data_IF_141122022279
#
_entry.id   IF_141122022279
#
_cell.length_a   1.000
_cell.length_b   1.000
_cell.length_c   1.000
_cell.angle_alpha   90.00
_cell.angle_beta   90.00
_cell.angle_gamma   90.00
#
_symmetry.space_group_name_H-M   'P 1'
#
loop_
_entity.id
_entity.type
_entity.pdbx_description
1 polymer ?
#
# COMPACT_ATOMS: atom_id res chain seq x y z
N UNK A 1 -10.15 -2.98 19.67
CA UNK A 1 -10.65 -3.13 18.23
C UNK A 1 -10.57 -2.10 17.24
N UNK A 2 -10.80 -1.17 17.06
CA UNK A 2 -10.57 -0.17 15.99
C UNK A 2 -9.01 -0.26 15.24
N UNK A 3 -7.69 -0.18 15.86
CA UNK A 3 -6.48 -0.60 15.11
C UNK A 3 -6.80 -1.60 14.75
N UNK A 4 -7.15 -3.11 15.51
CA UNK A 4 -6.96 -4.37 14.74
C UNK A 4 -7.75 -4.25 13.31
N UNK A 5 -9.27 -3.38 13.27
CA UNK A 5 -9.86 -3.60 11.90
C UNK A 5 -9.08 -2.72 11.30
N UNK A 6 -8.48 -1.56 11.43
CA UNK A 6 -7.30 -1.02 10.59
C UNK A 6 -6.22 -1.49 10.06
N UNK A 7 -6.11 -2.91 11.18
CA UNK A 7 -4.80 -3.63 10.45
C UNK A 7 -5.16 -4.63 9.28
N UNK A 8 -6.24 -5.00 9.62
CA UNK A 8 -7.22 -5.81 9.09
C UNK A 8 -7.17 -5.71 7.65
N UNK A 9 -8.12 -4.67 7.72
CA UNK A 9 -8.25 -3.78 6.11
C UNK A 9 -6.95 -3.35 5.45
N UNK A 10 -5.64 -2.53 6.29
CA UNK A 10 -4.49 -2.49 5.48
C UNK A 10 -3.97 -3.82 5.16
N UNK A 11 -3.84 -4.58 5.64
CA UNK A 11 -3.62 -6.12 5.24
C UNK A 11 -4.35 -6.59 4.01
N UNK A 12 -5.56 -6.75 4.04
CA UNK A 12 -6.17 -7.31 2.94
C UNK A 12 -5.86 -6.36 1.90
N UNK A 13 -6.01 -4.93 1.94
CA UNK A 13 -5.88 -4.09 0.57
C UNK A 13 -4.36 -4.69 -0.04
N UNK A 14 -3.30 -4.88 0.75
CA UNK A 14 -1.61 -4.67 0.12
C UNK A 14 -2.16 -6.33 -0.51
N UNK A 15 -2.62 -7.42 0.21
CA UNK A 15 -2.34 -8.79 0.01
C UNK A 15 -3.49 -8.65 -1.71
N UNK A 16 -4.58 -8.02 -1.34
CA UNK A 16 -5.35 -8.24 -2.44
C UNK A 16 -4.62 -7.46 -3.92
N UNK A 17 -4.06 -6.28 -3.69
CA UNK A 17 -2.96 -5.66 -4.80
C UNK A 17 -1.82 -6.36 -5.18
N UNK A 18 -1.23 -7.20 -4.11
CA UNK A 18 0.03 -8.36 -4.26
C UNK A 18 -0.60 -9.69 -5.20
N UNK A 19 -1.88 -10.09 -4.41
CA UNK A 19 -2.40 -11.30 -5.54
C UNK A 19 -1.94 -11.05 -7.16
N UNK A 20 -3.38 -9.61 -7.41
CA UNK A 20 -3.59 -9.27 -8.73
C UNK A 20 -2.49 -8.98 -9.52
N UNK A 21 -1.17 -8.35 -8.67
CA UNK A 21 0.25 -8.13 -9.29
C UNK A 21 1.07 -9.56 -9.42
N UNK A 22 0.51 -10.57 -8.69
CA UNK A 22 1.31 -12.27 -8.78
C UNK A 22 0.41 -12.63 -10.10
N UNK A 23 -0.93 -12.59 -10.48
CA UNK A 23 -1.87 -12.94 -11.74
C UNK A 23 -1.54 -12.42 -12.85
N UNK A 24 -0.59 -11.51 -12.82
CA UNK A 24 -0.20 -10.50 -13.91
C UNK A 24 -1.38 -9.61 -14.33
N UNK A 25 -2.43 -9.85 -13.64
CA UNK A 25 -3.00 -8.58 -13.80
C UNK A 25 -3.17 -7.26 -13.14
N UNK A 26 -2.19 -6.63 -12.71
CA UNK A 26 -1.52 -5.53 -12.79
C UNK A 26 -0.08 -5.58 -12.70
N UNK A 27 0.53 -4.62 -13.15
CA UNK A 27 1.98 -3.87 -12.72
C UNK A 27 2.02 -3.20 -11.91
N UNK A 28 3.42 -3.07 -11.53
CA UNK A 28 3.87 -2.10 -10.73
C UNK A 28 3.83 -0.29 -10.84
N UNK A 29 3.62 -0.96 -11.95
CA UNK A 29 3.32 0.92 -12.11
C UNK A 29 1.60 1.09 -12.10
N UNK A 30 0.90 0.22 -12.26
CA UNK A 30 -0.28 0.40 -12.42
C UNK A 30 -1.05 1.47 -11.21
N UNK A 31 -1.92 1.99 -11.43
CA UNK A 31 -2.54 3.09 -10.63
C UNK A 31 -3.31 2.20 -9.62
N UNK A 32 -3.95 1.75 -9.55
CA UNK A 32 -4.72 0.81 -8.67
C UNK A 32 -4.12 -0.04 -7.85
N UNK A 33 -2.78 -0.69 -8.23
CA UNK A 33 -1.82 -1.60 -7.43
C UNK A 33 -1.34 -0.44 -6.55
N UNK A 34 -0.82 0.98 -6.63
CA UNK A 34 -0.13 1.52 -6.45
C UNK A 34 -1.38 2.19 -5.22
N UNK A 35 -2.34 2.20 -5.51
CA UNK A 35 -3.38 3.06 -4.76
C UNK A 35 -4.00 1.88 -3.31
N UNK A 36 -3.78 0.56 -3.77
CA UNK A 36 -4.19 -0.30 -3.20
C UNK A 36 -3.28 -0.54 -1.88
N UNK A 37 -1.98 -0.11 -2.49
CA UNK A 37 -0.66 -0.35 -1.68
C UNK A 37 -0.34 0.79 -0.73
N UNK A 38 -0.91 1.96 -1.21
CA UNK A 38 -0.30 2.85 -0.64
C UNK A 38 -1.82 3.09 0.48
N UNK A 39 -3.16 2.97 0.52
CA UNK A 39 -4.23 2.89 1.88
C UNK A 39 -3.58 2.42 2.25
N UNK A 40 -3.71 0.64 2.06
CA UNK A 40 -3.20 -0.41 3.07
C UNK A 40 -1.47 0.02 3.75
N UNK A 41 -0.63 0.47 3.44
CA UNK A 41 -0.02 0.78 3.91
C UNK A 41 0.31 1.65 4.92
N UNK A 42 -0.59 2.81 4.52
CA UNK A 42 -0.79 4.10 5.37
C UNK A 42 -1.25 3.38 6.43
N UNK A 43 -2.83 2.60 6.42
CA UNK A 43 -3.55 2.25 7.55
C UNK A 43 -2.67 1.49 8.55
N UNK A 44 -1.97 0.72 8.36
CA UNK A 44 -0.71 -0.48 8.74
C UNK A 44 0.74 0.68 9.21
N UNK A 45 0.75 1.45 8.54
CA UNK A 45 2.22 2.28 9.09
C UNK A 45 1.17 3.44 10.86
N UNK A 46 -0.03 3.66 10.88
CA UNK A 46 -0.62 4.23 11.81
C UNK A 46 -0.91 3.03 12.90
N UNK A 47 -1.18 1.67 12.27
CA UNK A 47 -1.54 1.10 13.93
C UNK A 47 0.37 0.70 14.39
N UNK A 48 1.37 0.74 13.20
CA UNK A 48 2.37 0.34 13.88
C UNK A 48 3.26 1.57 14.57
N UNK A 49 2.66 2.88 14.34
CA UNK A 49 3.12 3.81 15.51
C UNK A 49 2.19 3.58 16.85
N UNK A 50 1.28 3.59 16.77
CA UNK A 50 -0.04 3.20 17.96
C UNK A 50 0.83 2.27 19.01
N UNK A 51 1.51 0.69 18.33
CA UNK A 51 1.96 -0.28 18.52
C UNK A 51 3.42 0.25 19.16
N UNK A 52 4.11 1.20 18.89
CA UNK A 52 5.14 1.57 18.73
C UNK A 52 6.89 0.79 18.12
N UNK A 53 6.32 0.09 17.34
CA UNK A 53 7.18 -0.89 16.39
C UNK A 53 7.99 0.38 15.45
N UNK A 54 8.95 0.35 15.79
CA UNK A 54 9.87 0.88 14.58
C UNK A 54 10.04 0.70 13.30
N UNK A 55 10.59 -0.84 13.55
CA UNK A 55 10.59 -1.71 12.53
C UNK A 55 9.65 -1.72 11.01
N UNK A 56 8.48 -1.71 11.81
CA UNK A 56 7.23 -1.64 11.02
C UNK A 56 6.63 -0.49 10.61
N UNK A 57 7.23 0.94 11.15
CA UNK A 57 6.63 1.94 10.93
C UNK A 57 7.57 2.29 9.93
N UNK A 58 8.74 2.12 9.81
CA UNK A 58 9.61 2.14 8.59
C UNK A 58 9.40 1.41 6.94
N UNK A 59 9.12 0.26 7.91
CA UNK A 59 9.13 -1.04 6.18
C UNK A 59 7.33 -0.49 5.63
N UNK A 60 5.90 0.09 6.40
CA UNK A 60 4.97 0.23 5.66
C UNK A 60 5.26 1.75 5.13
N UNK A 61 5.62 2.59 6.31
CA UNK A 61 5.63 4.44 6.16
C UNK A 61 6.53 3.96 4.57
N UNK A 62 7.66 3.06 4.17
CA UNK A 62 8.26 3.18 3.05
C UNK A 62 7.12 2.73 2.10
N UNK A 63 6.89 1.35 2.04
CA UNK A 63 5.70 1.26 1.20
C UNK A 63 4.62 2.21 0.56
N UNK A 64 4.58 3.25 1.66
CA UNK A 64 3.53 4.30 1.52
C UNK A 64 3.77 5.63 0.73
N UNK A 65 5.32 6.11 1.08
CA UNK A 65 5.91 7.24 0.33
C UNK A 65 6.29 6.30 -1.03
N UNK A 66 6.71 5.43 -1.81
CA UNK A 66 7.11 4.13 -2.80
C UNK A 66 6.33 4.08 -3.84
N UNK A 67 4.71 3.83 -3.25
CA UNK A 67 3.49 3.40 -3.72
C UNK A 67 2.93 4.92 -4.32
N UNK A 68 3.18 6.71 -3.84
CA UNK A 68 3.00 7.54 -3.99
C UNK A 68 3.50 8.01 -5.55
N UNK A 69 4.50 7.44 -5.73
CA UNK A 69 5.21 7.74 -6.73
C UNK A 69 4.46 7.76 -8.25
N UNK A 70 3.96 6.11 -8.41
CA UNK A 70 3.51 5.93 -9.63
C UNK A 70 1.50 6.84 -9.80
N UNK A 71 1.19 7.26 -8.75
CA UNK A 71 0.13 7.76 -8.30
C UNK A 71 0.33 9.12 -8.68
N UNK A 72 1.08 10.06 -8.66
CA UNK A 72 1.48 11.55 -9.24
C UNK A 72 2.04 11.37 -10.28
N UNK A 73 2.41 10.33 -11.04
CA UNK A 73 2.62 10.53 -12.59
C UNK A 73 1.71 10.66 -13.00
N UNK A 74 1.68 11.16 -14.54
CA UNK A 74 0.70 11.26 -15.22
C UNK A 74 0.63 9.91 -16.15
N UNK A 75 -0.69 9.94 -16.36
CA UNK A 75 -0.73 8.66 -17.41
C UNK A 75 0.08 9.03 -18.45
N UNK A 76 0.92 8.04 -18.97
CA UNK A 76 2.07 7.61 -20.34
C UNK A 76 1.04 8.25 -21.74
N UNK A 77 0.59 9.36 -22.11
CA UNK A 77 -0.15 9.23 -23.63
C UNK A 77 0.80 8.14 -23.93
N UNK A 78 -0.17 6.97 -24.69
CA UNK A 78 0.21 6.70 -25.77
C UNK A 78 0.66 7.47 -27.13
N UNK A 79 1.67 7.07 -27.20
CA UNK A 79 1.94 8.07 -28.66
C UNK A 79 1.92 7.39 -29.79
#
# INVERSE_FOLDING_TARGET
MLYQLLSLVGAVLILAGFALLQMGRLDRTDRLFNLLNFVGSALLTVVAVEDRRLGFIFLEGAWALLSLVPLLRPPRRAA
#
